data_IF_825704577151
#
_entry.id   IF_825704577151
#
_cell.length_a   1.000
_cell.length_b   1.000
_cell.length_c   1.000
_cell.angle_alpha   90.00
_cell.angle_beta   90.00
_cell.angle_gamma   90.00
#
_symmetry.space_group_name_H-M   'P 1'
#
loop_
_entity.id
_entity.type
_entity.pdbx_description
1 polymer ?
#
# COMPACT_ATOMS: atom_id res chain seq x y z
N UNK A 1 32.06 -5.22 -8.70
CA UNK A 1 31.31 -5.81 -7.79
C UNK A 1 29.67 -5.85 -7.68
N UNK A 2 29.08 -7.49 -8.42
CA UNK A 2 28.16 -7.95 -8.70
C UNK A 2 27.51 -8.04 -7.35
N UNK A 3 26.22 -7.42 -6.87
CA UNK A 3 25.14 -7.68 -5.84
C UNK A 3 23.74 -8.47 -6.28
N UNK A 4 24.10 -9.57 -6.39
CA UNK A 4 23.00 -10.48 -6.99
C UNK A 4 21.62 -10.68 -6.56
N UNK A 5 20.84 -10.28 -7.85
CA UNK A 5 19.40 -10.55 -7.15
C UNK A 5 18.92 -11.90 -6.40
N UNK A 6 18.03 -12.00 -5.71
CA UNK A 6 17.52 -13.22 -5.55
C UNK A 6 16.01 -13.33 -6.04
N UNK A 7 16.25 -14.88 -6.95
CA UNK A 7 14.98 -14.99 -7.29
C UNK A 7 13.75 -15.18 -6.51
N UNK A 8 12.52 -14.96 -6.75
CA UNK A 8 11.58 -15.48 -6.39
C UNK A 8 10.60 -15.93 -7.36
N UNK A 9 10.35 -17.43 -7.14
CA UNK A 9 9.41 -18.28 -7.92
C UNK A 9 8.48 -17.64 -9.23
N UNK A 10 8.47 -18.74 -10.39
CA UNK A 10 7.83 -18.26 -11.20
C UNK A 10 6.40 -17.44 -11.77
N UNK A 11 6.18 -16.99 -11.49
CA UNK A 11 5.06 -16.03 -12.20
C UNK A 11 4.43 -16.63 -13.37
N UNK A 12 2.71 -17.59 -13.21
CA UNK A 12 1.93 -17.43 -14.22
C UNK A 12 2.27 -16.38 -15.09
N UNK A 13 2.08 -16.03 -15.94
CA UNK A 13 2.59 -15.51 -17.86
C UNK A 13 0.80 -14.85 -17.90
N UNK A 14 0.13 -13.98 -17.13
CA UNK A 14 -0.88 -13.42 -17.35
C UNK A 14 -0.41 -11.74 -18.05
N UNK A 15 -1.16 -11.70 -19.16
CA UNK A 15 -0.60 -10.22 -19.84
C UNK A 15 -0.39 -9.45 -18.71
N UNK A 16 0.60 -8.73 -18.24
CA UNK A 16 0.73 -7.72 -17.29
C UNK A 16 -0.10 -6.17 -17.84
N UNK A 17 -1.54 -6.19 -17.87
CA UNK A 17 -2.20 -5.49 -17.51
C UNK A 17 -2.00 -4.32 -16.40
N UNK A 18 -1.00 -3.61 -16.63
CA UNK A 18 -0.28 -2.70 -15.69
C UNK A 18 -0.93 -3.29 -14.18
N UNK A 19 -0.57 -3.61 -13.23
CA UNK A 19 -1.30 -2.98 -11.94
C UNK A 19 -1.12 -1.77 -11.73
N UNK A 20 -2.19 -1.20 -10.59
CA UNK A 20 -1.90 0.33 -10.84
C UNK A 20 -1.12 0.28 -9.31
N UNK A 21 0.43 0.03 -9.97
CA UNK A 21 1.76 0.03 -8.96
C UNK A 21 2.89 1.66 -9.55
N UNK A 22 3.63 1.90 -8.16
CA UNK A 22 4.48 3.17 -7.93
C UNK A 22 5.27 3.08 -9.03
N UNK A 23 5.43 4.32 -9.86
CA UNK A 23 6.46 5.16 -10.52
C UNK A 23 7.89 5.38 -9.75
N UNK A 24 8.56 4.41 -8.73
CA UNK A 24 9.66 5.79 -8.42
C UNK A 24 10.14 6.64 -9.00
N UNK A 25 10.87 7.81 -7.99
CA UNK A 25 11.15 8.97 -7.73
C UNK A 25 9.50 10.21 -8.32
N UNK A 26 9.00 9.29 -9.02
CA UNK A 26 7.87 10.70 -9.08
C UNK A 26 6.88 10.20 -8.31
N UNK A 27 6.66 9.15 -7.78
CA UNK A 27 5.37 8.28 -7.42
C UNK A 27 3.95 8.67 -7.91
N UNK A 28 4.25 8.28 -9.03
CA UNK A 28 2.94 8.38 -9.84
C UNK A 28 2.44 6.69 -10.35
N UNK A 29 1.27 6.35 -10.54
CA UNK A 29 0.31 5.24 -10.84
C UNK A 29 1.03 4.86 -12.20
N UNK A 30 1.98 4.20 -12.29
CA UNK A 30 2.48 3.16 -13.60
C UNK A 30 1.51 3.57 -14.83
N UNK A 31 -0.41 2.75 -13.82
CA UNK A 31 -1.50 2.70 -15.12
C UNK A 31 -2.11 3.80 -15.76
N UNK A 32 -2.40 5.22 -14.38
CA UNK A 32 -3.42 5.83 -14.41
C UNK A 32 -2.61 6.64 -14.31
N UNK A 33 -1.21 7.08 -14.29
CA UNK A 33 -0.41 8.78 -13.87
C UNK A 33 -0.74 9.96 -12.81
N UNK A 34 -2.01 9.27 -11.87
CA UNK A 34 -2.29 9.50 -11.01
C UNK A 34 -1.73 9.44 -9.84
N UNK A 35 -1.17 10.49 -8.81
CA UNK A 35 -0.49 10.28 -7.49
C UNK A 35 -0.76 9.15 -6.64
N UNK A 36 0.03 8.13 -6.72
CA UNK A 36 0.00 6.70 -6.30
C UNK A 36 0.14 6.78 -4.40
N UNK A 37 -0.74 6.02 -3.65
CA UNK A 37 -1.80 5.26 -4.41
C UNK A 37 -3.04 6.01 -4.82
N UNK A 38 -3.27 5.77 -5.97
CA UNK A 38 -4.33 5.96 -6.26
C UNK A 38 -5.58 5.24 -5.88
N UNK A 39 -6.89 5.20 -6.52
CA UNK A 39 -8.10 5.07 -6.24
C UNK A 39 -8.42 3.68 -6.72
N UNK A 40 -7.73 3.38 -8.11
CA UNK A 40 -7.71 1.66 -7.81
C UNK A 40 -6.32 0.69 -7.04
N UNK A 41 -5.01 1.69 -6.96
CA UNK A 41 -4.31 0.59 -5.90
C UNK A 41 -4.62 0.58 -4.83
N UNK A 42 -5.09 1.53 -4.07
CA UNK A 42 -5.84 1.30 -2.83
C UNK A 42 -6.96 0.54 -2.49
N UNK A 43 -7.99 0.13 -3.37
CA UNK A 43 -8.67 -0.73 -3.19
C UNK A 43 -8.35 -2.70 -4.05
N UNK A 44 -7.07 -2.39 -4.51
CA UNK A 44 -6.14 -3.71 -4.66
C UNK A 44 -5.67 -3.80 -3.52
N UNK A 45 -5.12 -3.22 -3.23
CA UNK A 45 -4.08 -3.08 -1.49
C UNK A 45 -5.41 -3.31 -0.43
N UNK A 46 -6.19 -2.93 -0.22
CA UNK A 46 -7.19 -3.87 0.71
C UNK A 46 -7.66 -5.01 0.55
N UNK A 47 -7.68 -5.07 -0.56
CA UNK A 47 -8.06 -7.14 -0.88
C UNK A 47 -7.22 -7.66 -0.77
N UNK A 48 -5.58 -7.43 -1.11
CA UNK A 48 -4.52 -8.16 -0.92
C UNK A 48 -4.28 -8.53 0.34
N UNK A 49 -4.18 -7.17 1.67
CA UNK A 49 -4.13 -7.38 2.50
C UNK A 49 -5.27 -7.54 3.80
N UNK A 50 -6.35 -7.99 3.10
CA UNK A 50 -7.69 -8.03 4.16
C UNK A 50 -7.43 -8.84 5.70
N UNK A 51 -6.43 -9.80 4.97
CA UNK A 51 -6.12 -10.69 6.33
C UNK A 51 -5.48 -10.26 7.08
N UNK A 52 -4.60 -8.86 6.96
CA UNK A 52 -3.43 -8.38 7.76
C UNK A 52 -3.57 -6.81 7.70
N UNK A 53 -4.05 -5.97 8.15
CA UNK A 53 -4.04 -4.74 7.79
C UNK A 53 -3.00 -4.17 8.50
N UNK A 54 -1.87 -4.87 9.26
CA UNK A 54 -0.62 -4.48 10.37
C UNK A 54 0.14 -4.92 9.41
N UNK A 55 -0.17 -5.53 8.19
CA UNK A 55 1.00 -5.65 7.08
C UNK A 55 0.70 -4.82 5.81
N UNK A 56 -0.26 -4.48 5.49
CA UNK A 56 -0.83 -3.46 4.48
C UNK A 56 0.40 -1.71 5.08
N UNK A 57 0.42 -1.39 6.52
CA UNK A 57 0.47 0.06 7.21
C UNK A 57 1.67 -0.44 7.17
N UNK A 58 2.48 -1.22 7.47
CA UNK A 58 3.86 -1.41 7.19
C UNK A 58 4.74 -1.61 5.78
N UNK A 59 3.72 -2.05 4.45
CA UNK A 59 3.87 -1.93 3.54
C UNK A 59 4.06 -0.33 3.21
N UNK A 60 2.82 0.05 3.38
CA UNK A 60 2.67 1.69 3.09
C UNK A 60 3.66 2.61 4.49
N UNK A 61 4.14 2.16 5.34
CA UNK A 61 5.11 3.22 5.98
C UNK A 61 6.48 3.02 5.23
N UNK A 62 6.91 1.54 4.83
CA UNK A 62 7.78 1.60 3.38
C UNK A 62 8.04 2.47 2.44
N UNK A 63 6.96 2.23 1.94
CA UNK A 63 6.79 3.55 0.58
C UNK A 63 6.70 4.81 1.11
N UNK A 64 5.94 4.97 1.86
CA UNK A 64 5.77 6.82 2.37
C UNK A 64 7.24 7.27 2.27
N UNK A 65 8.00 6.59 3.57
CA UNK A 65 9.45 6.69 3.59
C UNK A 65 10.06 7.07 2.35
N UNK A 66 10.13 5.80 1.42
CA UNK A 66 10.89 5.93 0.22
C UNK A 66 9.95 7.18 -0.61
N UNK A 67 8.97 7.78 -0.90
CA UNK A 67 8.12 8.52 -1.34
C UNK A 67 8.76 10.01 -0.58
N UNK A 68 8.89 10.34 0.07
CA UNK A 68 9.30 11.38 1.41
C UNK A 68 11.09 11.79 0.24
N UNK A 69 11.90 10.76 0.52
CA UNK A 69 12.83 10.66 -0.02
C UNK A 69 12.88 10.98 -1.47
N UNK A 70 12.72 10.43 -2.15
CA UNK A 70 12.52 10.50 -4.07
C UNK A 70 11.99 11.81 -4.52
N UNK A 71 10.35 12.67 -3.38
CA UNK A 71 10.36 13.57 -4.16
C UNK A 71 11.03 14.81 -3.49
N UNK A 72 12.00 14.84 -2.03
CA UNK A 72 12.64 16.00 -1.76
C UNK A 72 13.75 15.87 -2.26
N UNK A 73 14.39 14.69 -2.72
CA UNK A 73 15.49 14.89 -3.58
C UNK A 73 14.95 15.48 -5.21
N UNK A 74 13.82 15.41 -5.68
CA UNK A 74 13.26 15.70 -7.08
C UNK A 74 13.11 17.28 -6.65
N UNK A 75 12.24 17.85 -5.64
CA UNK A 75 12.10 19.12 -5.33
C UNK A 75 11.40 19.19 -4.16
N UNK A 76 12.07 19.83 -3.04
CA UNK A 76 11.43 20.07 -1.11
C UNK A 76 9.70 20.29 -1.70
N UNK A 77 9.47 21.65 -2.82
CA UNK A 77 8.03 21.84 -3.06
C UNK A 77 6.74 21.09 -3.52
N UNK A 78 7.20 19.96 -4.13
CA UNK A 78 6.67 18.58 -4.80
C UNK A 78 6.51 17.86 -3.57
N UNK A 79 7.54 17.46 -2.69
CA UNK A 79 6.70 16.63 -1.16
C UNK A 79 5.96 17.37 -0.72
N UNK A 80 5.75 18.55 -0.85
CA UNK A 80 4.96 19.27 0.49
C UNK A 80 4.88 19.16 2.11
N UNK A 81 3.67 18.91 2.41
CA UNK A 81 4.13 18.89 4.13
C UNK A 81 3.88 17.36 4.67
N UNK A 82 4.36 17.38 5.95
CA UNK A 82 4.68 15.82 6.44
C UNK A 82 3.16 15.69 6.40
N UNK A 83 1.98 16.30 6.70
CA UNK A 83 0.90 15.62 6.91
C UNK A 83 0.05 15.43 5.40
N UNK A 84 0.32 16.05 4.68
CA UNK A 84 0.15 15.75 2.87
C UNK A 84 -0.09 14.00 2.63
N UNK A 85 2.03 13.68 3.10
CA UNK A 85 2.28 12.89 3.01
C UNK A 85 1.52 11.31 3.84
N UNK A 86 1.47 12.00 4.84
CA UNK A 86 0.74 11.10 5.79
C UNK A 86 -0.74 11.19 5.27
N UNK A 87 -1.11 11.64 4.73
CA UNK A 87 -2.47 11.80 4.63
C UNK A 87 -3.10 10.78 2.92
N UNK A 88 -2.00 11.12 2.36
CA UNK A 88 -1.63 10.02 1.20
C UNK A 88 -1.60 8.81 1.26
N UNK A 89 -0.57 8.31 2.00
CA UNK A 89 -0.43 6.88 2.24
C UNK A 89 -0.55 6.22 3.42
N UNK A 90 -0.92 6.84 4.65
CA UNK A 90 -1.44 6.57 6.26
C UNK A 90 -3.04 6.55 6.34
N UNK A 91 -3.47 7.85 5.96
CA UNK A 91 -5.05 8.62 6.64
C UNK A 91 -6.24 7.41 5.85
N UNK A 92 -5.97 6.96 4.70
CA UNK A 92 -7.41 6.17 4.47
C UNK A 92 -7.26 5.15 4.76
N UNK A 93 -6.12 3.95 5.13
CA UNK A 93 -6.10 3.06 5.02
C UNK A 93 -7.33 2.61 7.03
N UNK A 94 -6.74 3.93 7.94
CA UNK A 94 -7.34 4.00 9.18
C UNK A 94 -8.77 4.10 9.62
N UNK A 95 -9.39 4.41 8.38
CA UNK A 95 -10.93 4.39 8.20
C UNK A 95 -11.38 2.34 7.99
N UNK A 96 -10.66 1.93 7.77
CA UNK A 96 -10.63 0.47 7.30
C UNK A 96 -10.68 -0.68 9.02
N UNK A 97 -9.80 -0.13 9.43
CA UNK A 97 -9.82 -0.40 10.81
C UNK A 97 -10.58 -0.65 11.64
N UNK A 98 -11.92 0.20 11.75
CA UNK A 98 -13.15 0.46 12.54
C UNK A 98 -14.09 -1.29 12.11
N UNK A 99 -13.66 -1.38 10.31
CA UNK A 99 -14.08 -2.40 9.53
C UNK A 99 -13.68 -3.70 10.04
N UNK A 100 -12.52 -3.69 9.99
CA UNK A 100 -11.86 -4.84 10.48
C UNK A 100 -11.65 -5.24 11.93
N UNK A 101 -11.83 -4.25 13.11
CA UNK A 101 -12.04 -4.47 14.42
C UNK A 101 -13.26 -5.16 14.41
N UNK A 102 -14.39 -4.65 13.98
CA UNK A 102 -15.66 -5.13 13.82
C UNK A 102 -16.20 -6.72 13.52
N UNK A 103 -15.05 -7.14 12.51
CA UNK A 103 -15.17 -8.38 12.10
C UNK A 103 -13.86 -9.48 12.92
N UNK A 104 -13.16 -8.80 13.36
CA UNK A 104 -12.55 -9.64 14.66
C UNK A 104 -13.19 -9.92 15.55
N UNK A 105 -14.02 -9.35 16.02
CA UNK A 105 -15.25 -9.35 17.43
C UNK A 105 -16.33 -10.50 17.22
N UNK A 106 -16.64 -10.06 15.54
CA UNK A 106 -17.62 -11.20 15.29
C UNK A 106 -17.73 -12.45 15.08
N UNK A 107 -16.22 -13.03 15.03
CA UNK A 107 -15.49 -14.18 13.86
C UNK A 107 -15.40 -14.79 15.82
N UNK A 108 -14.61 -14.14 16.31
CA UNK A 108 -14.63 -14.55 18.26
C UNK A 108 -15.76 -15.06 18.70
N UNK A 109 -16.83 -14.32 18.48
CA UNK A 109 -17.95 -14.69 19.01
C UNK A 109 -18.94 -15.32 18.60
N UNK A 110 -18.47 -15.91 17.18
CA UNK A 110 -19.48 -16.92 17.02
C UNK A 110 -18.23 -19.09 16.92
N UNK A 111 -17.01 -18.20 17.32
CA UNK A 111 -16.04 -19.63 17.42
C UNK A 111 -16.65 -20.03 19.05
N UNK A 112 -17.13 -18.42 20.06
CA UNK A 112 -17.33 -19.13 21.09
C UNK A 112 -18.92 -19.78 21.70
N UNK A 113 -20.02 -19.47 20.44
CA UNK A 113 -21.32 -19.99 20.51
C UNK A 113 -21.49 -21.23 19.58
N UNK A 114 -20.28 -21.90 19.39
CA UNK A 114 -20.41 -22.93 18.48
C UNK A 114 -19.89 -23.97 19.26
N UNK A 115 -19.33 -23.89 20.62
CA UNK A 115 -18.79 -24.25 21.62
C UNK A 115 -20.18 -24.78 22.66
#
# INVERSE_FOLDING_TARGET
MTGQQRRLTAHRTVPARLEHLPMRRLWLCRRCGQPWPCGAAKAALVVEYRDSLVSLFLYLAGCLHDAIDDLHRLNPSVTGSAADMFDRFLGWPARHIHAYRVRTITAVRNEEASS
#
